data_IF_364258089312
#
_entry.id   IF_364258089312
#
_cell.length_a   1.000
_cell.length_b   1.000
_cell.length_c   1.000
_cell.angle_alpha   90.00
_cell.angle_beta   90.00
_cell.angle_gamma   90.00
#
_symmetry.space_group_name_H-M   'P 1'
#
loop_
_entity.id
_entity.type
_entity.pdbx_description
1 polymer ?
#
# COMPACT_ATOMS: atom_id res chain seq x y z
N UNK A 1 -3.87 19.07 46.48
CA UNK A 1 -3.08 17.51 46.30
C UNK A 1 -4.50 17.04 45.47
N UNK A 2 -4.86 17.32 43.70
CA UNK A 2 -5.82 17.15 42.76
C UNK A 2 -5.60 15.52 42.98
N UNK A 3 -7.04 14.76 42.70
CA UNK A 3 -7.15 13.90 43.02
C UNK A 3 -6.54 13.35 41.72
N UNK A 4 -5.87 11.74 41.47
CA UNK A 4 -5.55 11.71 39.47
C UNK A 4 -7.41 11.14 39.16
N UNK A 5 -7.43 11.47 38.28
CA UNK A 5 -8.88 10.46 37.63
C UNK A 5 -8.64 8.96 37.75
N UNK A 6 -9.07 8.04 38.36
CA UNK A 6 -8.94 6.87 38.16
C UNK A 6 -9.04 6.72 36.40
N UNK A 7 -7.98 5.85 35.79
CA UNK A 7 -8.66 5.65 34.47
C UNK A 7 -8.60 3.73 33.80
N UNK A 8 -9.92 4.42 33.25
CA UNK A 8 -10.02 2.99 32.70
C UNK A 8 -10.06 2.69 31.14
N UNK A 9 -9.98 1.67 30.73
CA UNK A 9 -9.65 1.32 29.21
C UNK A 9 -10.83 0.12 29.04
N UNK A 10 -11.11 0.14 27.63
CA UNK A 10 -11.75 -1.42 27.55
C UNK A 10 -10.56 -2.23 26.46
N UNK A 11 -11.30 -3.31 26.49
CA UNK A 11 -10.21 -4.14 25.36
C UNK A 11 -11.31 -5.28 24.87
N UNK A 12 -11.13 -5.57 23.37
CA UNK A 12 -11.37 -6.89 22.29
C UNK A 12 -10.10 -7.45 22.06
N UNK A 13 -10.03 -8.97 21.57
CA UNK A 13 -9.18 -9.82 21.53
C UNK A 13 -8.84 -10.30 22.71
N UNK A 14 -7.35 -10.97 22.69
CA UNK A 14 -6.48 -11.74 23.09
C UNK A 14 -5.12 -10.84 23.29
N UNK A 15 -5.21 -9.53 24.13
CA UNK A 15 -4.01 -8.86 24.06
C UNK A 15 -3.35 -9.35 25.92
N UNK A 16 -2.39 -10.29 26.37
CA UNK A 16 -2.29 -10.24 27.76
C UNK A 16 -1.32 -9.16 28.22
N UNK A 17 -0.21 -8.89 26.72
CA UNK A 17 0.78 -8.01 27.91
C UNK A 17 0.17 -6.91 27.91
N UNK A 18 -0.58 -6.37 27.03
CA UNK A 18 -0.94 -5.04 27.07
C UNK A 18 -2.24 -4.77 28.34
N UNK A 19 -3.35 -5.59 28.53
CA UNK A 19 -3.88 -6.00 29.64
C UNK A 19 -2.90 -5.83 31.13
N UNK A 20 -2.00 -6.44 31.10
CA UNK A 20 -0.88 -6.39 32.60
C UNK A 20 -0.33 -5.01 31.94
N UNK A 21 -0.17 -4.44 31.40
CA UNK A 21 0.74 -3.21 31.69
C UNK A 21 -0.10 -1.93 31.91
N UNK A 22 -1.57 -2.19 31.43
CA UNK A 22 -2.32 -0.81 31.72
C UNK A 22 -2.57 -1.34 33.37
N UNK A 23 -3.23 -2.76 33.30
CA UNK A 23 -3.58 -2.61 35.03
C UNK A 23 -2.44 -2.60 35.80
N UNK A 24 -0.84 -3.05 35.95
CA UNK A 24 -0.16 -2.23 36.38
C UNK A 24 0.35 -1.42 36.93
N UNK A 25 -0.24 -0.13 35.42
CA UNK A 25 -0.08 1.37 35.19
C UNK A 25 -1.12 1.85 35.79
N UNK A 26 -2.31 0.76 37.16
CA UNK A 26 -3.27 1.30 37.75
C UNK A 26 -4.31 1.62 36.82
N UNK A 27 -4.11 1.26 35.26
CA UNK A 27 -5.50 1.11 34.70
C UNK A 27 -6.56 0.00 35.09
N UNK A 28 -7.93 0.81 35.12
CA UNK A 28 -8.93 -0.59 35.47
C UNK A 28 -9.93 -1.08 34.22
N UNK A 29 -10.07 -2.34 34.14
CA UNK A 29 -10.41 -2.65 32.90
C UNK A 29 -12.01 -2.42 33.25
N UNK A 30 -12.43 -1.93 32.21
CA UNK A 30 -14.46 -2.46 31.91
C UNK A 30 -14.33 -3.19 30.87
N UNK A 31 -15.23 -4.00 31.83
CA UNK A 31 -15.55 -5.42 30.70
C UNK A 31 -16.78 -5.33 30.33
N UNK A 32 -17.88 -4.64 30.43
CA UNK A 32 -18.43 -3.84 29.30
C UNK A 32 -17.74 -3.14 28.44
N UNK A 33 -17.52 -3.85 27.26
CA UNK A 33 -16.91 -3.84 25.55
C UNK A 33 -17.97 -2.34 24.69
N UNK A 34 -19.14 -2.76 25.14
CA UNK A 34 -20.34 -1.49 24.80
C UNK A 34 -20.18 -0.28 25.20
N UNK A 35 -19.75 -0.27 26.37
CA UNK A 35 -19.77 0.89 27.08
C UNK A 35 -19.11 1.47 26.40
N UNK A 36 -19.85 3.15 27.02
CA UNK A 36 -19.49 4.49 26.28
C UNK A 36 -18.19 4.82 27.33
N UNK A 37 -18.30 4.46 28.64
CA UNK A 37 -17.22 4.83 29.16
C UNK A 37 -15.92 3.90 29.47
N UNK A 38 -14.59 4.62 28.86
CA UNK A 38 -13.90 4.26 28.75
C UNK A 38 -12.57 5.94 28.34
N UNK A 39 -11.16 5.85 28.74
CA UNK A 39 -10.57 6.72 28.40
C UNK A 39 -9.59 5.87 27.21
N UNK A 40 -9.21 4.65 27.05
CA UNK A 40 -8.76 3.92 26.35
C UNK A 40 -9.63 2.95 25.91
N UNK A 41 -9.76 2.73 24.36
CA UNK A 41 -10.56 1.41 23.99
C UNK A 41 -9.41 0.59 23.00
N UNK A 42 -9.23 -0.41 23.59
CA UNK A 42 -8.20 -1.58 22.29
C UNK A 42 -8.89 -2.04 21.44
N UNK A 43 -9.31 -2.05 20.70
CA UNK A 43 -9.81 -3.08 19.78
C UNK A 43 -8.93 -4.08 18.59
N UNK A 44 -9.57 -5.60 18.09
CA UNK A 44 -8.96 -6.23 17.39
C UNK A 44 -9.22 -5.71 16.23
N UNK A 45 -9.89 -4.75 15.26
CA UNK A 45 -10.89 -4.08 14.42
C UNK A 45 -11.30 -2.80 14.51
N UNK A 46 -11.17 -2.33 13.39
CA UNK A 46 -11.17 -0.83 13.66
C UNK A 46 -12.74 -0.23 13.88
N UNK A 47 -13.89 -1.57 13.28
CA UNK A 47 -14.60 -1.59 12.38
C UNK A 47 -15.78 -1.57 14.11
N UNK A 48 -15.09 -2.05 14.95
CA UNK A 48 -15.51 -1.84 16.57
C UNK A 48 -15.39 -0.27 16.80
N UNK A 49 -14.72 0.50 16.72
CA UNK A 49 -14.55 1.94 16.72
C UNK A 49 -15.73 2.50 16.16
N UNK A 50 -16.62 3.54 16.98
CA UNK A 50 -17.39 4.03 16.72
C UNK A 50 -17.16 5.69 16.64
N UNK A 51 -15.97 6.19 15.86
CA UNK A 51 -15.45 7.34 15.76
C UNK A 51 -16.57 8.82 16.04
N UNK A 52 -17.95 8.98 15.48
CA UNK A 52 -19.16 9.53 15.65
C UNK A 52 -19.32 9.71 17.21
N UNK A 53 -19.35 8.85 17.78
CA UNK A 53 -19.26 8.69 19.66
C UNK A 53 -18.42 9.06 20.16
N UNK A 54 -17.06 8.80 19.60
CA UNK A 54 -15.69 9.26 20.80
C UNK A 54 -15.72 10.88 20.89
N UNK A 55 -15.76 11.06 22.21
CA UNK A 55 -15.24 12.05 23.25
C UNK A 55 -13.96 12.54 22.55
N UNK A 56 -13.43 13.65 23.15
CA UNK A 56 -12.36 14.19 22.67
C UNK A 56 -11.28 13.84 23.54
N UNK A 57 -11.36 13.05 24.92
CA UNK A 57 -10.58 12.71 25.50
C UNK A 57 -10.24 11.23 25.61
N UNK A 58 -10.99 10.71 24.86
CA UNK A 58 -11.03 9.24 24.54
C UNK A 58 -10.08 8.80 23.21
N UNK A 59 -9.51 7.67 23.73
CA UNK A 59 -8.09 7.17 22.71
C UNK A 59 -8.57 5.89 22.16
N UNK A 60 -8.02 5.33 20.88
CA UNK A 60 -8.32 4.38 20.09
C UNK A 60 -7.07 3.97 19.53
N UNK A 61 -6.43 2.35 19.38
CA UNK A 61 -5.24 2.10 18.63
C UNK A 61 -5.93 2.17 17.02
N UNK A 62 -6.77 2.59 17.01
CA UNK A 62 -6.92 2.61 15.29
C UNK A 62 -7.29 4.28 15.23
N UNK A 63 -6.25 4.63 13.59
CA UNK A 63 -6.74 5.52 12.82
C UNK A 63 -7.87 5.39 12.06
N UNK A 64 -8.86 6.55 11.71
CA UNK A 64 -10.26 6.76 11.00
C UNK A 64 -9.30 6.89 9.75
N UNK A 65 -9.90 5.96 8.55
CA UNK A 65 -9.36 5.81 7.18
C UNK A 65 -8.07 5.74 6.77
N UNK A 66 -7.85 4.31 8.08
CA UNK A 66 -6.05 3.82 7.38
C UNK A 66 -5.94 2.79 6.24
N UNK A 67 -7.06 2.67 5.56
CA UNK A 67 -7.10 1.68 4.54
C UNK A 67 -6.07 2.53 3.45
N UNK A 68 -5.72 3.38 3.01
CA UNK A 68 -4.78 4.60 2.40
C UNK A 68 -3.76 3.75 2.45
N UNK A 69 -3.23 3.62 3.34
CA UNK A 69 -1.87 2.78 4.11
C UNK A 69 -1.76 1.21 3.88
N UNK A 70 -2.90 0.47 5.00
CA UNK A 70 -2.85 -0.77 5.18
C UNK A 70 -3.55 -1.63 4.11
N UNK A 71 -3.78 -0.87 3.00
CA UNK A 71 -4.44 -2.09 1.68
C UNK A 71 -3.49 -1.78 0.68
N UNK A 72 -3.18 -2.91 -0.24
CA UNK A 72 -2.89 -2.48 -1.18
C UNK A 72 -2.73 -1.46 -2.07
N UNK A 73 -4.47 -1.57 -2.43
CA UNK A 73 -4.83 -0.65 -3.63
C UNK A 73 -5.08 0.31 -2.79
N UNK A 74 -5.07 0.87 -1.61
CA UNK A 74 -4.98 1.87 -1.06
C UNK A 74 -3.67 2.88 -1.56
N UNK A 75 -2.55 1.75 -0.71
CA UNK A 75 -1.11 2.30 -0.66
C UNK A 75 -0.64 2.48 -2.35
N UNK A 76 -1.09 2.18 -3.40
CA UNK A 76 -1.21 1.78 -4.42
C UNK A 76 -1.12 3.44 -5.24
N UNK A 77 -2.44 3.66 -4.36
CA UNK A 77 -3.08 4.87 -4.80
C UNK A 77 -2.42 5.85 -4.11
N UNK A 78 -1.98 5.94 -2.87
CA UNK A 78 -0.76 6.87 -2.44
C UNK A 78 0.35 7.29 -3.32
N UNK A 79 0.64 6.43 -3.67
CA UNK A 79 2.14 6.20 -4.41
C UNK A 79 1.82 6.75 -5.37
N UNK A 80 1.57 6.62 -6.37
CA UNK A 80 1.10 6.52 -7.73
C UNK A 80 0.65 8.31 -8.04
N UNK A 81 -0.90 8.21 -6.99
CA UNK A 81 -1.62 9.25 -7.64
C UNK A 81 -1.50 10.66 -6.88
N UNK A 82 -0.80 9.95 -5.67
CA UNK A 82 -1.05 11.72 -4.46
C UNK A 82 0.58 11.90 -4.11
N UNK A 83 1.56 10.79 -4.22
CA UNK A 83 3.42 11.14 -3.98
C UNK A 83 3.29 12.79 -4.24
N UNK A 84 3.42 12.45 -5.76
CA UNK A 84 4.16 13.32 -6.87
C UNK A 84 3.45 14.93 -5.94
N UNK A 85 2.32 15.31 -4.87
CA UNK A 85 1.72 16.53 -4.64
C UNK A 85 3.09 16.54 -3.45
N UNK A 86 2.92 16.25 -3.33
CA UNK A 86 4.17 15.81 -1.72
C UNK A 86 5.65 16.21 -1.76
N UNK A 87 6.25 15.04 -3.03
CA UNK A 87 7.48 14.75 -2.70
C UNK A 87 8.06 14.99 -4.20
N UNK A 88 9.08 15.28 -4.25
CA UNK A 88 10.18 15.75 -5.99
C UNK A 88 10.33 14.03 -5.86
N UNK A 89 10.80 12.89 -4.57
CA UNK A 89 11.34 11.90 -5.06
C UNK A 89 9.74 10.69 -6.19
N UNK A 90 10.14 10.37 -7.18
CA UNK A 90 9.75 9.51 -7.61
C UNK A 90 9.18 7.86 -7.04
N UNK A 91 7.69 7.34 -6.93
CA UNK A 91 7.43 6.84 -6.05
C UNK A 91 7.95 5.10 -6.84
N UNK A 92 8.37 5.01 -8.19
CA UNK A 92 8.77 4.25 -8.89
C UNK A 92 10.20 3.25 -7.99
N UNK A 93 10.69 4.37 -7.66
CA UNK A 93 12.40 3.65 -7.05
C UNK A 93 12.42 3.14 -5.73
N UNK A 94 11.35 3.20 -4.81
CA UNK A 94 11.43 2.17 -4.03
C UNK A 94 9.87 1.32 -3.50
N UNK A 95 9.14 1.51 -4.47
CA UNK A 95 7.53 0.76 -4.92
C UNK A 95 7.69 0.20 -6.40
N UNK A 96 6.91 -1.55 -6.13
CA UNK A 96 7.07 -1.64 -7.56
C UNK A 96 6.21 -1.36 -8.14
N UNK A 97 5.86 -1.69 -9.48
CA UNK A 97 5.46 -1.30 -10.71
C UNK A 97 3.60 -2.34 -10.14
N UNK A 98 2.48 -1.59 -9.90
CA UNK A 98 1.41 -1.98 -9.65
C UNK A 98 0.32 -1.70 -10.00
N UNK A 99 -0.72 -1.85 -10.71
CA UNK A 99 -1.77 -1.78 -11.16
C UNK A 99 -3.51 -2.30 -10.77
N UNK A 100 -3.84 -1.58 -10.33
CA UNK A 100 -5.83 -1.76 -9.65
C UNK A 100 -6.24 -2.47 -10.75
N UNK A 101 -6.42 -3.76 -10.97
CA UNK A 101 -6.94 -4.51 -12.10
C UNK A 101 -9.15 -4.58 -12.01
N UNK A 102 -9.07 -4.11 -10.90
CA UNK A 102 -10.48 -3.49 -10.55
C UNK A 102 -11.00 -2.62 -11.23
N UNK A 103 -9.93 -1.61 -12.34
CA UNK A 103 -10.60 -0.31 -13.20
C UNK A 103 -9.86 -0.73 -14.06
N UNK A 104 -10.91 -0.82 -15.44
CA UNK A 104 -10.69 -0.53 -16.60
C UNK A 104 -9.26 -0.31 -17.30
N UNK A 105 -9.20 1.27 -17.02
CA UNK A 105 -8.18 1.66 -17.23
C UNK A 105 -6.68 1.69 -16.52
N UNK A 106 -6.25 1.09 -15.25
CA UNK A 106 -5.51 0.67 -15.41
C UNK A 106 -5.18 -0.87 -15.53
N UNK A 107 -6.07 -1.56 -16.01
CA UNK A 107 -5.83 -3.02 -16.61
C UNK A 107 -5.43 -2.38 -17.78
N UNK A 108 -5.99 -1.71 -18.52
CA UNK A 108 -5.30 -1.45 -19.61
C UNK A 108 -3.90 -0.89 -19.63
N UNK A 109 -3.72 -0.06 -18.73
CA UNK A 109 -2.39 0.20 -18.32
C UNK A 109 -1.15 -1.03 -18.18
N UNK A 110 -1.77 -1.78 -17.47
CA UNK A 110 -0.88 -3.34 -17.40
C UNK A 110 -1.03 -4.05 -18.61
N UNK A 111 -1.98 -4.25 -19.65
CA UNK A 111 -2.04 -4.73 -21.04
C UNK A 111 -0.35 -4.04 -21.56
N UNK A 112 -0.94 -2.85 -21.77
CA UNK A 112 0.27 -2.16 -22.67
C UNK A 112 1.60 -2.57 -22.19
N UNK A 113 1.87 -2.34 -20.35
CA UNK A 113 3.18 -2.52 -19.74
C UNK A 113 3.65 -3.95 -20.28
N UNK A 114 2.62 -4.69 -20.12
CA UNK A 114 2.97 -6.29 -20.32
C UNK A 114 3.61 -6.34 -21.76
N UNK A 115 3.19 -5.75 -22.89
CA UNK A 115 3.17 -6.29 -24.01
C UNK A 115 4.74 -5.71 -24.20
N UNK A 116 4.85 -4.46 -23.68
CA UNK A 116 6.18 -3.78 -23.50
C UNK A 116 7.64 -4.73 -22.92
N UNK A 117 7.20 -5.18 -21.81
CA UNK A 117 7.67 -6.34 -21.15
C UNK A 117 8.36 -7.40 -21.52
N UNK A 118 7.23 -8.39 -22.58
CA UNK A 118 8.04 -9.12 -23.63
C UNK A 118 8.64 -8.85 -24.46
N UNK A 119 8.63 -7.43 -25.04
CA UNK A 119 8.74 -7.38 -26.15
C UNK A 119 10.59 -6.85 -25.42
N UNK A 120 10.48 -6.11 -24.60
CA UNK A 120 11.81 -5.86 -23.41
C UNK A 120 12.48 -7.10 -23.44
N UNK A 121 11.95 -8.40 -23.01
CA UNK A 121 12.48 -9.73 -22.81
C UNK A 121 12.72 -10.21 -24.14
N UNK A 122 12.17 -10.27 -25.55
CA UNK A 122 12.60 -11.11 -26.31
C UNK A 122 13.93 -10.39 -26.93
N UNK A 123 13.62 -8.70 -26.81
CA UNK A 123 14.86 -8.31 -26.75
C UNK A 123 16.65 -8.53 -26.17
N UNK A 124 16.50 -8.48 -24.91
CA UNK A 124 17.46 -9.30 -24.16
C UNK A 124 17.85 -10.68 -24.17
N UNK A 125 16.49 -11.53 -25.10
CA UNK A 125 16.95 -13.31 -25.15
C UNK A 125 17.68 -12.58 -26.47
N UNK A 126 17.22 -11.92 -27.67
CA UNK A 126 17.87 -12.03 -28.94
C UNK A 126 19.66 -11.53 -28.77
N UNK A 127 19.71 -10.92 -27.81
CA UNK A 127 20.95 -9.54 -27.55
C UNK A 127 21.89 -10.82 -27.22
N UNK A 128 21.91 -11.39 -26.01
CA UNK A 128 22.13 -12.89 -25.24
C UNK A 128 22.23 -13.85 -26.36
N UNK A 129 21.93 -13.87 -27.15
CA UNK A 129 22.04 -15.16 -28.25
C UNK A 129 23.15 -14.76 -29.30
N UNK A 130 23.32 -13.91 -29.57
CA UNK A 130 24.01 -12.66 -31.05
C UNK A 130 24.90 -12.79 -30.13
N UNK A 131 25.60 -12.17 -28.94
CA UNK A 131 26.80 -11.97 -28.13
C UNK A 131 27.55 -13.29 -28.30
N UNK A 132 26.53 -14.77 -28.03
CA UNK A 132 26.80 -15.90 -28.05
C UNK A 132 27.77 -16.41 -29.45
N UNK A 133 27.35 -15.51 -30.60
CA UNK A 133 28.42 -15.62 -31.78
C UNK A 133 27.20 -16.90 -32.27
N UNK A 134 26.10 -17.21 -32.06
CA UNK A 134 25.40 -17.71 -32.61
C UNK A 134 24.96 -16.92 -33.98
N UNK A 135 24.93 -17.53 -35.07
CA UNK A 135 24.21 -16.84 -36.03
C UNK A 135 22.23 -17.01 -35.89
N UNK A 136 21.83 -15.86 -35.80
CA UNK A 136 20.34 -15.84 -35.67
C UNK A 136 19.57 -15.30 -36.83
N UNK A 137 18.60 -16.25 -37.08
CA UNK A 137 17.64 -16.13 -38.26
C UNK A 137 16.32 -15.48 -37.51
N UNK A 138 16.09 -14.33 -37.71
CA UNK A 138 14.99 -13.21 -37.48
C UNK A 138 14.27 -13.00 -37.91
N UNK A 139 12.82 -13.16 -37.99
CA UNK A 139 12.16 -12.55 -39.32
C UNK A 139 12.05 -10.91 -38.83
N UNK A 140 12.24 -10.04 -40.26
CA UNK A 140 12.35 -8.43 -39.82
C UNK A 140 11.23 -8.06 -39.38
N UNK A 141 10.24 -8.29 -40.00
CA UNK A 141 8.85 -7.61 -39.05
C UNK A 141 8.74 -8.39 -38.17
N UNK A 142 9.31 -9.00 -37.21
CA UNK A 142 8.88 -9.25 -35.69
C UNK A 142 9.84 -8.25 -35.09
N UNK A 143 10.74 -7.88 -35.64
CA UNK A 143 12.62 -7.23 -34.83
C UNK A 143 11.93 -5.37 -35.37
N UNK A 144 10.93 -5.19 -36.30
CA UNK A 144 10.89 -4.17 -36.08
C UNK A 144 9.55 -3.95 -35.90
N UNK A 145 8.88 -4.61 -35.43
CA UNK A 145 7.60 -4.20 -34.52
C UNK A 145 8.50 -4.41 -33.08
N UNK A 146 9.24 -5.10 -32.39
CA UNK A 146 9.68 -5.17 -31.19
C UNK A 146 10.31 -4.04 -31.18
N UNK A 147 11.10 -3.09 -32.07
CA UNK A 147 11.89 -2.18 -31.72
C UNK A 147 11.23 -0.85 -31.86
N UNK A 148 9.86 -1.02 -32.56
CA UNK A 148 8.96 -0.10 -32.38
C UNK A 148 7.96 0.30 -31.59
N UNK A 149 8.19 -0.74 -30.60
CA UNK A 149 7.15 -1.32 -29.10
C UNK A 149 8.43 -0.21 -28.41
N UNK A 150 9.48 -0.67 -28.40
CA UNK A 150 10.54 -0.38 -27.44
C UNK A 150 10.90 1.12 -27.67
N UNK A 151 11.36 1.90 -28.78
CA UNK A 151 11.28 2.98 -28.85
C UNK A 151 10.25 3.98 -28.56
N UNK A 152 9.40 3.83 -28.47
CA UNK A 152 8.16 4.05 -28.29
C UNK A 152 7.99 4.34 -26.44
N UNK A 153 8.75 3.72 -25.78
CA UNK A 153 8.61 3.44 -24.66
C UNK A 153 9.95 4.18 -24.02
N UNK A 154 11.17 4.41 -24.75
CA UNK A 154 12.57 5.24 -24.55
C UNK A 154 12.05 6.78 -24.51
N UNK A 155 11.40 6.71 -25.76
CA UNK A 155 10.68 8.49 -25.72
C UNK A 155 9.83 8.61 -24.91
N UNK A 156 8.88 7.81 -23.99
CA UNK A 156 7.98 8.01 -23.38
C UNK A 156 8.69 8.76 -21.40
N UNK A 157 9.96 7.80 -21.61
CA UNK A 157 10.99 7.61 -20.79
C UNK A 157 11.91 9.13 -21.08
N UNK A 158 12.51 9.52 -21.76
CA UNK A 158 13.36 10.62 -22.24
C UNK A 158 13.00 12.08 -22.28
N UNK A 159 11.04 11.88 -22.36
CA UNK A 159 9.84 12.81 -21.87
C UNK A 159 9.53 13.22 -20.65
N UNK A 160 10.06 12.17 -19.51
CA UNK A 160 9.47 13.03 -18.26
C UNK A 160 10.31 13.07 -17.47
#
# INVERSE_FOLDING_TARGET
RTKSVQKVFSMSGWYPSIRHELQRRGWIENEDRGSPYFDLKWTLSSTEVKYEKLKPWQKTNHYKRNSCLTTKTGLLHCIRNNMRFFTDIDGSTFFPRAYDLSKATDMQDFLDDYRILEAEICLKDLLSISQNKQQIFINPGVLCILLTVLRRRCRALDGS
#
